data_IF_559975445247
#
_entry.id   IF_559975445247
#
_cell.length_a   1.000
_cell.length_b   1.000
_cell.length_c   1.000
_cell.angle_alpha   90.00
_cell.angle_beta   90.00
_cell.angle_gamma   90.00
#
_symmetry.space_group_name_H-M   'P 1'
#
loop_
_entity.id
_entity.type
_entity.pdbx_description
1 polymer ?
#
# COMPACT_ATOMS: atom_id res chain seq x y z
N UNK A 1 8.26 58.51 -23.42
CA UNK A 1 7.90 57.73 -24.16
C UNK A 1 8.98 56.37 -23.02
N UNK A 2 8.33 55.18 -22.83
CA UNK A 2 8.89 54.41 -22.13
C UNK A 2 8.93 52.86 -23.05
N UNK A 3 10.20 51.98 -23.64
CA UNK A 3 9.91 51.40 -24.24
C UNK A 3 9.33 50.17 -23.66
N UNK A 4 8.20 49.31 -24.08
CA UNK A 4 7.68 48.31 -23.58
C UNK A 4 8.75 46.88 -23.45
N UNK A 5 8.93 46.44 -21.75
CA UNK A 5 9.50 44.72 -22.46
C UNK A 5 8.67 43.87 -22.50
N UNK A 6 9.26 43.57 -23.69
CA UNK A 6 8.80 42.05 -24.01
C UNK A 6 9.13 41.41 -22.75
N UNK A 7 8.08 40.55 -22.47
CA UNK A 7 8.77 39.53 -21.37
C UNK A 7 8.95 38.51 -22.12
N UNK A 8 9.54 37.42 -23.00
CA UNK A 8 10.01 36.24 -23.25
C UNK A 8 9.34 35.64 -22.38
N UNK A 9 8.48 34.47 -22.29
CA UNK A 9 7.65 33.60 -21.73
C UNK A 9 8.68 32.24 -22.13
N UNK A 10 9.82 31.75 -21.57
CA UNK A 10 10.69 30.64 -21.66
C UNK A 10 9.16 29.94 -21.90
N UNK A 11 9.32 29.01 -23.10
CA UNK A 11 8.39 28.05 -23.50
C UNK A 11 9.72 26.88 -22.92
N UNK A 12 8.91 26.20 -21.84
CA UNK A 12 9.11 25.11 -21.44
C UNK A 12 9.44 24.02 -22.31
N UNK A 13 10.73 23.16 -22.28
CA UNK A 13 11.19 22.17 -23.15
C UNK A 13 9.80 21.10 -23.34
N UNK A 14 9.78 20.89 -24.33
CA UNK A 14 8.38 20.23 -24.65
C UNK A 14 9.49 18.66 -24.96
N UNK A 15 9.27 18.05 -23.70
CA UNK A 15 9.63 16.55 -23.80
C UNK A 15 9.25 15.35 -25.53
N UNK A 16 9.85 15.79 -26.23
CA UNK A 16 9.38 15.39 -27.47
C UNK A 16 9.47 13.88 -27.85
N UNK A 17 9.23 12.90 -26.34
CA UNK A 17 9.43 11.79 -26.21
C UNK A 17 8.36 11.72 -25.33
N UNK A 18 6.86 12.24 -25.13
CA UNK A 18 5.77 11.57 -24.80
C UNK A 18 5.11 10.27 -24.89
N UNK A 19 5.60 9.16 -24.06
CA UNK A 19 5.69 7.84 -24.33
C UNK A 19 3.73 7.32 -24.41
N UNK A 20 3.07 8.15 -25.29
CA UNK A 20 1.39 7.80 -25.22
C UNK A 20 0.93 6.68 -25.63
N UNK A 21 1.62 5.08 -25.25
CA UNK A 21 0.98 4.39 -24.64
C UNK A 21 0.96 3.76 -23.37
N UNK A 22 1.50 4.46 -22.59
CA UNK A 22 1.34 4.01 -21.31
C UNK A 22 0.24 4.18 -20.16
N UNK A 23 -0.45 3.65 -20.03
CA UNK A 23 -1.81 3.86 -18.76
C UNK A 23 -1.09 4.56 -17.53
N UNK A 24 -1.27 5.80 -17.21
CA UNK A 24 -0.88 6.51 -15.92
C UNK A 24 -0.72 5.25 -14.52
N UNK A 25 -0.17 5.81 -13.74
CA UNK A 25 -0.42 4.66 -12.56
C UNK A 25 -1.53 5.53 -11.82
N UNK A 26 -2.18 4.21 -11.38
CA UNK A 26 -3.14 3.84 -10.88
C UNK A 26 -3.21 4.45 -9.15
N UNK A 27 -3.69 5.82 -9.10
CA UNK A 27 -3.64 6.47 -7.84
C UNK A 27 -4.75 7.17 -7.46
N UNK A 28 -5.50 7.57 -6.17
CA UNK A 28 -6.48 8.17 -5.46
C UNK A 28 -7.55 7.58 -5.79
N UNK A 29 -7.44 6.37 -5.72
CA UNK A 29 -8.95 5.39 -6.13
C UNK A 29 -9.22 4.85 -4.40
N UNK A 30 -10.31 4.27 -4.29
CA UNK A 30 -10.88 3.25 -3.30
C UNK A 30 -10.78 2.17 -3.68
N UNK A 31 -10.31 1.19 -2.82
CA UNK A 31 -10.47 -0.26 -3.27
C UNK A 31 -11.49 -0.80 -2.63
N UNK A 32 -12.61 -0.23 -2.12
CA UNK A 32 -14.11 -0.73 -1.01
C UNK A 32 -14.91 0.13 -2.24
N UNK A 33 -14.65 1.01 -3.18
CA UNK A 33 -15.38 1.14 -4.15
C UNK A 33 -15.85 -0.35 -5.31
N UNK A 34 -14.86 -0.98 -5.79
CA UNK A 34 -15.26 -2.58 -6.31
C UNK A 34 -16.42 -3.66 -5.99
N UNK A 35 -17.42 -3.38 -6.81
CA UNK A 35 -18.72 -3.84 -6.65
C UNK A 35 -18.68 -5.41 -5.98
N UNK A 36 -17.93 -6.04 -6.89
CA UNK A 36 -17.15 -7.33 -6.56
C UNK A 36 -17.02 -7.69 -4.95
N UNK A 37 -15.96 -6.89 -4.11
CA UNK A 37 -15.97 -6.78 -3.02
C UNK A 37 -16.96 -6.38 -2.05
N UNK A 38 -17.74 -5.39 -2.70
CA UNK A 38 -18.96 -5.35 -1.39
C UNK A 38 -20.10 -6.37 -1.67
N UNK A 39 -20.23 -6.52 -2.75
CA UNK A 39 -21.56 -7.41 -2.58
C UNK A 39 -20.58 -9.44 -1.89
N UNK A 40 -19.32 -9.27 -1.56
CA UNK A 40 -18.67 -10.07 -1.09
C UNK A 40 -19.02 -9.94 0.24
N UNK A 41 -18.33 -9.29 0.92
CA UNK A 41 -18.43 -8.48 2.31
C UNK A 41 -19.93 -8.39 3.08
N UNK A 42 -20.83 -7.87 1.98
CA UNK A 42 -22.50 -8.10 2.01
C UNK A 42 -22.84 -9.20 2.46
N UNK A 43 -22.46 -10.77 1.55
CA UNK A 43 -22.96 -11.90 1.34
C UNK A 43 -22.52 -12.32 2.81
N UNK A 44 -21.81 -11.93 3.23
CA UNK A 44 -20.40 -13.31 4.26
C UNK A 44 -20.83 -12.17 5.58
N UNK A 45 -22.08 -11.14 5.18
CA UNK A 45 -22.25 -10.49 6.72
C UNK A 45 -21.21 -9.69 7.41
N UNK A 46 -20.06 -9.44 6.61
CA UNK A 46 -19.19 -7.79 7.36
C UNK A 46 -19.78 -6.33 6.59
N UNK A 47 -20.47 -6.36 6.33
CA UNK A 47 -21.18 -5.12 6.55
C UNK A 47 -21.15 -4.50 7.17
N UNK A 48 -20.74 -4.40 8.62
CA UNK A 48 -20.09 -3.85 9.91
C UNK A 48 -18.98 -3.07 9.49
N UNK A 49 -18.07 -3.60 8.68
CA UNK A 49 -16.69 -3.15 8.32
C UNK A 49 -16.56 -2.43 7.08
N UNK A 50 -17.83 -1.90 6.72
CA UNK A 50 -17.95 -0.84 5.35
C UNK A 50 -16.76 -0.06 5.35
N UNK A 51 -17.37 1.23 6.67
CA UNK A 51 -16.53 2.30 6.83
C UNK A 51 -14.96 1.64 6.81
N UNK A 52 -14.71 0.98 7.64
CA UNK A 52 -13.29 0.94 7.95
C UNK A 52 -11.98 0.12 6.49
N UNK A 53 -12.99 -0.72 5.69
CA UNK A 53 -12.45 -0.77 4.48
C UNK A 53 -12.73 -0.04 3.51
N UNK A 54 -12.95 1.06 3.44
CA UNK A 54 -12.95 2.44 2.63
C UNK A 54 -12.00 3.08 3.52
N UNK A 55 -11.79 3.44 4.60
CA UNK A 55 -10.54 3.78 4.97
C UNK A 55 -9.36 3.83 4.62
N UNK A 56 -9.37 2.31 4.90
CA UNK A 56 -8.22 1.15 4.07
C UNK A 56 -7.78 1.19 2.66
N UNK A 57 -9.13 1.15 2.15
CA UNK A 57 -9.05 1.35 0.81
C UNK A 57 -8.37 2.33 -0.41
N UNK A 58 -8.70 3.78 0.48
CA UNK A 58 -8.55 4.81 -0.01
C UNK A 58 -6.68 5.39 0.47
N UNK A 59 -6.22 4.62 1.46
CA UNK A 59 -4.98 4.66 2.07
C UNK A 59 -4.00 3.46 1.17
N UNK A 60 -4.83 2.46 0.85
CA UNK A 60 -4.21 1.87 0.11
C UNK A 60 -3.96 2.60 -1.55
N UNK A 61 -5.12 2.98 -2.23
CA UNK A 61 -4.83 3.21 -3.37
C UNK A 61 -4.69 5.02 -3.46
N UNK A 62 -3.66 5.09 -2.37
CA UNK A 62 -3.42 6.68 -2.58
C UNK A 62 -1.99 6.44 -3.28
N UNK A 63 -1.59 7.70 -3.87
CA UNK A 63 -0.27 7.87 -4.01
C UNK A 63 0.50 7.74 -3.75
N UNK A 64 1.17 7.60 -2.29
CA UNK A 64 1.69 7.92 -1.57
C UNK A 64 1.83 6.60 -0.45
N UNK A 65 1.24 5.57 -0.76
CA UNK A 65 1.16 4.33 -0.41
C UNK A 65 1.51 3.13 -2.16
N UNK A 66 1.19 3.79 -2.95
CA UNK A 66 2.05 3.47 -4.15
C UNK A 66 3.48 3.71 -4.53
N UNK A 67 3.93 5.03 -3.78
CA UNK A 67 5.71 5.28 -3.83
C UNK A 67 5.89 4.67 -3.28
N UNK A 68 5.45 4.30 -1.78
CA UNK A 68 6.30 3.12 -0.93
C UNK A 68 6.33 1.58 -1.28
N UNK A 69 5.13 1.57 -2.27
CA UNK A 69 5.46 0.25 -2.60
C UNK A 69 6.46 -0.22 -3.78
N UNK A 70 6.38 0.90 -4.83
CA UNK A 70 7.07 1.02 -5.52
C UNK A 70 8.83 0.71 -5.01
N UNK A 71 9.36 1.81 -4.32
CA UNK A 71 10.46 1.66 -3.34
C UNK A 71 10.72 0.24 -2.70
N UNK A 72 9.99 0.03 -1.66
CA UNK A 72 9.79 -1.38 -0.91
C UNK A 72 10.60 -2.58 -2.18
N UNK A 73 9.55 -2.26 -3.74
CA UNK A 73 10.15 -3.44 -4.66
C UNK A 73 11.45 -3.34 -4.88
N UNK A 74 11.31 -1.95 -5.79
CA UNK A 74 13.15 -1.78 -5.90
C UNK A 74 14.23 -1.86 -5.21
N UNK A 75 14.16 -1.89 -4.06
CA UNK A 75 15.26 -1.99 -2.72
C UNK A 75 14.45 -3.12 -1.74
N UNK A 76 14.49 -4.46 -2.78
CA UNK A 76 15.24 -5.46 -1.52
C UNK A 76 15.61 -5.89 0.07
N UNK A 77 15.40 -6.45 0.50
CA UNK A 77 16.59 -6.55 1.95
C UNK A 77 17.31 -7.43 1.67
N UNK A 78 18.52 -6.43 2.74
CA UNK A 78 20.08 -7.20 2.55
C UNK A 78 20.51 -7.85 3.61
N UNK A 79 20.87 -9.15 3.00
CA UNK A 79 21.34 -9.39 4.17
C UNK A 79 22.94 -8.81 4.57
N UNK A 80 23.07 -8.60 5.56
CA UNK A 80 24.20 -7.66 6.17
C UNK A 80 25.34 -8.94 7.01
N UNK A 81 25.85 -9.90 6.12
CA UNK A 81 26.36 -10.87 7.64
C UNK A 81 27.66 -10.53 8.15
N UNK A 82 28.45 -9.68 7.67
CA UNK A 82 29.50 -8.94 8.65
C UNK A 82 29.56 -7.59 8.46
N UNK A 83 29.99 -6.92 9.55
CA UNK A 83 30.26 -5.45 9.49
C UNK A 83 31.38 -4.78 9.06
N UNK A 84 31.48 -4.04 8.86
CA UNK A 84 32.96 -3.45 8.48
C UNK A 84 34.44 -3.75 8.83
N UNK A 85 34.49 -4.46 10.28
CA UNK A 85 35.20 -4.84 10.59
C UNK A 85 35.65 -6.38 10.72
N UNK A 86 34.75 -7.29 10.13
CA UNK A 86 34.49 -8.29 9.58
C UNK A 86 33.87 -9.62 11.16
N UNK A 87 33.27 -8.55 11.80
CA UNK A 87 32.37 -9.37 12.79
C UNK A 87 31.03 -9.58 12.12
N UNK A 88 30.72 -11.05 12.91
CA UNK A 88 29.65 -11.87 11.69
C UNK A 88 28.58 -10.74 12.33
N UNK A 89 27.55 -10.56 12.21
CA UNK A 89 26.13 -9.68 12.64
C UNK A 89 24.76 -10.50 12.10
N UNK A 90 25.11 -10.93 11.23
CA UNK A 90 23.75 -11.52 10.36
C UNK A 90 21.96 -10.51 10.30
N UNK A 91 22.41 -9.26 10.15
CA UNK A 91 21.40 -8.54 10.44
C UNK A 91 20.76 -8.39 8.94
N UNK A 92 19.40 -8.34 8.64
CA UNK A 92 18.95 -7.94 7.40
C UNK A 92 18.55 -6.24 7.31
N UNK A 93 18.89 -5.42 6.77
CA UNK A 93 18.52 -4.40 6.23
C UNK A 93 17.59 -3.98 5.77
N UNK A 94 16.05 -3.59 5.82
CA UNK A 94 15.06 -2.92 5.10
C UNK A 94 14.86 -1.68 4.61
N UNK A 95 14.75 -1.10 3.49
CA UNK A 95 14.46 0.03 2.85
C UNK A 95 13.48 0.61 4.02
N UNK A 96 13.74 1.62 4.64
CA UNK A 96 12.37 2.21 5.37
C UNK A 96 11.08 2.73 4.88
N UNK A 97 10.96 2.42 3.51
CA UNK A 97 9.32 2.15 2.66
C UNK A 97 8.75 0.70 3.21
N UNK A 98 9.88 0.03 3.19
CA UNK A 98 9.14 -1.32 4.09
C UNK A 98 8.54 -1.14 5.15
N UNK A 99 9.24 -0.78 6.30
CA UNK A 99 8.58 -0.23 8.13
C UNK A 99 7.50 0.81 7.76
N UNK A 100 7.64 1.74 6.76
CA UNK A 100 6.13 2.32 6.63
C UNK A 100 4.81 1.51 6.07
N UNK A 101 5.22 0.27 5.47
CA UNK A 101 3.99 -0.73 5.06
C UNK A 101 3.28 -1.44 6.11
N UNK A 102 4.72 -1.88 6.65
CA UNK A 102 4.21 -2.63 7.61
C UNK A 102 3.55 -2.14 9.06
N UNK A 103 4.15 -0.91 9.39
CA UNK A 103 3.66 0.45 10.06
C UNK A 103 2.05 0.63 10.08
N UNK A 104 1.60 0.70 8.66
CA UNK A 104 0.75 0.89 8.28
C UNK A 104 -0.33 -0.09 8.01
N UNK A 105 0.12 -1.57 8.09
CA UNK A 105 -0.63 -3.02 8.27
C UNK A 105 -1.15 -2.99 9.21
N UNK A 106 -0.09 -2.74 10.27
CA UNK A 106 -0.22 -3.31 11.66
C UNK A 106 -1.04 -2.44 12.21
N UNK A 107 -0.87 -1.10 12.16
CA UNK A 107 -1.93 -0.03 12.53
C UNK A 107 -3.24 -0.28 12.63
N UNK A 108 -3.81 -0.75 11.31
CA UNK A 108 -4.99 -1.25 10.85
C UNK A 108 -5.83 -2.61 10.89
N UNK A 109 -4.66 -3.66 12.25
CA UNK A 109 -4.93 -5.01 12.87
C UNK A 109 -4.73 -5.72 11.64
N UNK A 110 -4.52 -5.73 10.67
CA UNK A 110 -4.54 -6.68 9.53
C UNK A 110 -3.68 -7.73 9.77
N UNK A 111 -2.76 -7.68 10.28
CA UNK A 111 -1.94 -8.93 11.19
C UNK A 111 -2.88 -9.74 12.16
N UNK A 112 -3.39 -9.19 12.44
CA UNK A 112 -4.57 -9.85 13.67
C UNK A 112 -6.02 -10.21 13.25
N UNK A 113 -6.31 -9.58 12.17
CA UNK A 113 -8.13 -9.62 11.79
C UNK A 113 -8.20 -11.08 11.83
N UNK A 114 -7.56 -11.90 11.47
CA UNK A 114 -8.41 -13.48 11.38
C UNK A 114 -8.98 -14.17 13.17
N UNK A 115 -7.92 -13.63 13.95
CA UNK A 115 -7.54 -13.89 15.40
C UNK A 115 -8.37 -12.39 16.26
N UNK A 116 -8.60 -11.62 15.33
CA UNK A 116 -9.82 -10.87 16.53
C UNK A 116 -11.44 -11.18 16.35
N UNK A 117 -11.78 -10.34 17.27
CA UNK A 117 -13.61 -10.61 17.15
C UNK A 117 -14.50 -12.19 15.81
N UNK A 118 -15.05 -12.36 16.87
CA UNK A 118 -16.00 -13.45 16.13
C UNK A 118 -17.10 -12.71 15.85
N UNK A 119 -16.90 -11.62 14.97
CA UNK A 119 -18.01 -10.40 14.11
C UNK A 119 -18.59 -12.09 12.85
N UNK A 120 -19.72 -11.55 12.29
CA UNK A 120 -20.02 -12.39 11.54
C UNK A 120 -19.59 -11.95 10.08
N UNK A 121 -18.76 -12.92 9.20
CA UNK A 121 -18.10 -12.05 8.05
C UNK A 121 -16.46 -11.86 8.23
N UNK A 122 -15.92 -11.86 9.58
CA UNK A 122 -14.62 -12.14 10.03
C UNK A 122 -14.14 -13.36 9.28
N UNK A 123 -12.88 -13.20 9.21
CA UNK A 123 -12.36 -14.95 8.99
C UNK A 123 -11.96 -15.64 9.82
N UNK A 124 -12.51 -16.89 9.85
CA UNK A 124 -12.71 -17.76 11.17
C UNK A 124 -11.68 -18.39 10.68
N UNK A 125 -10.96 -18.24 11.75
CA UNK A 125 -9.21 -19.22 12.55
C UNK A 125 -10.37 -20.83 12.29
N UNK A 126 -9.75 -21.52 11.70
CA UNK A 126 -10.38 -22.67 11.58
C UNK A 126 -11.01 -23.78 13.39
N UNK A 127 -11.88 -23.14 13.19
CA UNK A 127 -12.27 -24.14 14.47
C UNK A 127 -11.59 -25.46 14.30
N UNK A 128 -10.34 -26.29 14.62
CA UNK A 128 -9.86 -27.23 14.63
C UNK A 128 -11.51 -28.32 15.82
N UNK A 129 -12.60 -29.00 14.93
CA UNK A 129 -13.11 -29.77 15.39
C UNK A 129 -12.30 -30.94 16.11
N UNK A 130 -12.19 -30.58 17.51
CA UNK A 130 -11.85 -31.25 18.47
C UNK A 130 -12.88 -32.36 18.95
N UNK A 131 -13.36 -33.25 17.62
CA UNK A 131 -14.30 -34.72 18.73
C UNK A 131 -13.27 -35.47 19.20
N UNK A 132 -13.45 -35.25 20.75
CA UNK A 132 -13.00 -36.49 21.72
C UNK A 132 -14.44 -37.12 21.62
N UNK A 133 -13.65 -38.48 21.07
CA UNK A 133 -14.50 -39.62 21.30
C UNK A 133 -14.15 -40.49 22.68
#
# INVERSE_FOLDING_TARGET
MRPAHLRLTALAPQSTHAVRNQVPPLAGYDVADDAALRAAAGREGAGWAAGELHALGRLAGSAATGEQTRLANEHPPVLRSHDRWGNRIDEVEFHPAWHALMSTAVGHGLHAAPWADQRPGAPRAGRGRRRCS
#
